data_IF_007994908315
#
_entry.id   IF_007994908315
#
_cell.length_a   1.000
_cell.length_b   1.000
_cell.length_c   1.000
_cell.angle_alpha   90.00
_cell.angle_beta   90.00
_cell.angle_gamma   90.00
#
_symmetry.space_group_name_H-M   'P 1'
#
loop_
_entity.id
_entity.type
_entity.pdbx_description
1 polymer ?
#
# COMPACT_ATOMS: atom_id res chain seq x y z
N UNK A 1 -11.18 10.80 -11.36
CA UNK A 1 -10.47 10.34 -9.81
C UNK A 1 -10.59 11.74 -8.91
N UNK A 2 -10.96 11.76 -7.99
CA UNK A 2 -10.66 13.09 -6.99
C UNK A 2 -9.23 12.72 -6.01
N UNK A 3 -8.30 13.45 -5.98
CA UNK A 3 -7.13 13.27 -5.32
C UNK A 3 -7.07 14.29 -4.57
N UNK A 4 -5.77 14.36 -3.29
CA UNK A 4 -5.26 15.28 -2.32
C UNK A 4 -3.81 15.72 -2.48
N UNK A 5 -3.19 16.05 -3.18
CA UNK A 5 -2.02 16.83 -2.93
C UNK A 5 -1.17 17.43 -1.79
N UNK A 6 -0.30 16.97 -1.13
CA UNK A 6 0.55 17.48 -0.38
C UNK A 6 1.54 18.01 -0.72
N UNK A 7 1.91 19.50 -0.95
CA UNK A 7 3.83 19.48 -1.30
C UNK A 7 3.92 20.15 -0.10
N UNK A 8 5.34 19.98 0.41
CA UNK A 8 6.07 20.35 1.13
C UNK A 8 6.48 21.88 1.20
N UNK A 9 7.21 22.89 1.86
CA UNK A 9 7.34 24.17 1.58
C UNK A 9 8.49 24.01 1.06
N UNK A 10 9.50 23.52 1.04
CA UNK A 10 10.40 22.83 -0.48
C UNK A 10 10.25 22.58 -1.66
N UNK A 11 10.53 21.99 -2.77
CA UNK A 11 10.94 21.35 -3.79
C UNK A 11 10.88 20.16 -3.27
N UNK A 12 9.86 19.06 -3.53
CA UNK A 12 9.76 17.69 -3.42
C UNK A 12 11.07 17.17 -3.82
N UNK A 13 11.36 15.92 -2.64
CA UNK A 13 12.76 15.06 -3.56
C UNK A 13 11.62 13.97 -4.34
N UNK A 14 10.78 13.51 -3.74
CA UNK A 14 9.97 12.45 -4.48
C UNK A 14 8.41 12.84 -4.20
N UNK A 15 7.77 11.90 -5.10
CA UNK A 15 5.91 11.77 -5.38
C UNK A 15 6.06 10.41 -4.68
N UNK A 16 5.08 10.37 -4.05
CA UNK A 16 4.44 8.97 -2.79
C UNK A 16 3.32 9.36 -3.66
N UNK A 17 2.56 8.08 -4.22
CA UNK A 17 1.12 8.06 -4.24
C UNK A 17 0.82 7.30 -3.34
N UNK A 18 -0.06 7.50 -2.49
CA UNK A 18 -0.53 6.83 -0.96
C UNK A 18 -2.51 6.84 -1.58
N UNK A 19 -2.18 4.94 -1.04
CA UNK A 19 -3.68 4.70 -0.82
C UNK A 19 -4.29 3.94 0.48
N UNK A 20 -5.55 4.50 0.88
CA UNK A 20 -5.60 4.07 2.18
C UNK A 20 -6.19 3.27 2.30
N UNK A 21 -5.88 2.87 3.77
CA UNK A 21 -6.77 1.54 4.30
C UNK A 21 -8.13 1.32 4.45
N UNK A 22 -8.59 0.08 4.73
CA UNK A 22 -10.32 0.30 4.91
C UNK A 22 -11.15 -0.73 4.19
N UNK A 23 -10.50 -1.96 3.76
CA UNK A 23 -10.97 -3.29 3.11
C UNK A 23 -11.61 -2.86 2.05
N UNK A 24 -11.22 -1.38 1.05
CA UNK A 24 -11.97 -1.09 0.26
C UNK A 24 -13.08 -0.92 0.35
N UNK A 25 -13.65 -0.84 1.19
CA UNK A 25 -15.21 -0.44 1.78
C UNK A 25 -15.17 0.78 2.84
N UNK A 26 -14.25 1.07 3.48
CA UNK A 26 -14.12 1.98 4.16
C UNK A 26 -13.25 3.17 3.91
N UNK A 27 -13.34 4.28 4.33
CA UNK A 27 -11.84 5.33 4.68
C UNK A 27 -12.30 6.29 3.73
N UNK A 28 -11.37 7.14 3.90
CA UNK A 28 -11.30 8.78 2.81
C UNK A 28 -10.16 9.34 3.14
N UNK A 29 -9.97 9.83 1.96
CA UNK A 29 -8.59 11.21 1.72
C UNK A 29 -8.20 12.01 3.13
N UNK A 30 -9.93 12.74 3.71
CA UNK A 30 -10.05 13.44 4.78
C UNK A 30 -9.80 12.51 6.01
N UNK A 31 -10.36 11.41 6.42
CA UNK A 31 -9.95 10.75 7.25
C UNK A 31 -7.94 10.47 7.35
N UNK A 32 -7.58 10.41 6.28
CA UNK A 32 -6.21 10.07 5.96
C UNK A 32 -5.06 11.60 6.15
N UNK A 33 -5.83 12.25 6.28
CA UNK A 33 -4.83 13.86 6.49
C UNK A 33 -4.37 14.00 7.04
N UNK A 34 -4.14 13.47 8.51
CA UNK A 34 -3.27 13.38 9.33
C UNK A 34 -1.56 12.77 9.41
N UNK A 35 -2.64 11.55 8.92
CA UNK A 35 -1.39 10.79 8.59
C UNK A 35 -0.23 11.08 7.02
N UNK A 36 -1.29 11.78 6.30
CA UNK A 36 -0.25 12.12 4.49
C UNK A 36 -0.11 13.17 4.92
N UNK A 37 -0.13 14.16 5.73
CA UNK A 37 0.45 15.55 5.59
C UNK A 37 1.58 15.37 7.27
N UNK A 38 1.54 14.12 7.84
CA UNK A 38 2.91 13.72 8.29
C UNK A 38 3.88 13.17 7.58
N UNK A 39 3.79 11.84 6.75
CA UNK A 39 4.30 11.68 5.59
C UNK A 39 5.00 12.64 5.11
N UNK A 40 4.24 13.74 4.23
CA UNK A 40 5.06 14.48 3.61
C UNK A 40 5.90 15.46 4.33
N UNK A 41 5.63 15.97 5.42
CA UNK A 41 6.26 16.83 6.53
C UNK A 41 7.71 15.80 6.61
N UNK A 42 8.06 14.74 6.70
CA UNK A 42 8.65 14.10 7.12
C UNK A 42 9.39 13.36 6.46
N UNK A 43 9.54 12.96 4.93
CA UNK A 43 9.79 12.59 3.92
C UNK A 43 10.51 13.86 3.22
N UNK A 44 10.21 15.07 3.35
CA UNK A 44 9.95 15.74 2.14
C UNK A 44 9.74 15.61 1.04
N UNK A 45 8.87 14.35 0.29
CA UNK A 45 8.57 13.92 -0.61
C UNK A 45 6.79 14.65 -0.81
N UNK A 46 6.40 15.06 -1.70
CA UNK A 46 5.11 15.36 -2.04
C UNK A 46 4.53 14.12 -1.77
N UNK A 47 2.97 14.31 -1.55
CA UNK A 47 2.01 12.79 -1.31
C UNK A 47 0.83 13.31 -2.05
N UNK A 48 0.58 12.68 -3.08
CA UNK A 48 -0.55 12.27 -3.50
C UNK A 48 -1.70 10.95 -2.81
N UNK A 49 -2.90 11.33 -1.87
CA UNK A 49 -3.44 10.95 -1.31
C UNK A 49 -4.52 10.36 -2.47
N UNK A 50 -5.09 9.42 -2.44
CA UNK A 50 -6.10 8.96 -3.76
C UNK A 50 -7.44 8.48 -3.05
N UNK A 51 -8.17 9.05 -3.33
CA UNK A 51 -9.96 9.19 -2.83
C UNK A 51 -10.50 7.84 -4.26
N UNK A 52 -9.99 6.44 -4.01
CA UNK A 52 -10.44 5.49 -5.01
C UNK A 52 -11.59 5.08 -4.79
N UNK A 53 -12.10 4.42 -5.74
CA UNK A 53 -13.62 4.29 -5.39
C UNK A 53 -13.48 2.87 -4.69
N UNK A 54 -14.50 2.97 -3.81
CA UNK A 54 -15.07 2.41 -2.84
C UNK A 54 -16.01 0.92 -2.96
N UNK A 55 -16.23 -0.40 -2.84
CA UNK A 55 -16.63 -1.52 -2.58
C UNK A 55 -17.82 -1.04 -1.69
N UNK A 56 -19.52 -0.97 -1.55
CA UNK A 56 -19.67 -2.33 -2.63
C UNK A 56 -20.32 -1.86 -3.92
N UNK A 57 -20.10 -0.36 -3.84
CA UNK A 57 -20.77 0.08 -5.22
C UNK A 57 -19.87 0.74 -6.12
N UNK A 58 -18.17 0.07 -6.22
CA UNK A 58 -17.65 0.13 -7.60
C UNK A 58 -16.62 -1.22 -6.41
N UNK A 59 -17.09 -2.28 -6.67
CA UNK A 59 -16.51 -3.73 -6.64
C UNK A 59 -15.23 -3.91 -7.02
N UNK A 60 -14.82 -4.67 -7.03
CA UNK A 60 -13.20 -5.42 -7.95
C UNK A 60 -13.73 -5.44 -9.64
N UNK A 61 -12.96 -5.34 -10.64
CA UNK A 61 -11.46 -4.34 -10.41
C UNK A 61 -11.16 -2.83 -10.17
N UNK A 62 -12.69 -2.04 -10.22
CA UNK A 62 -12.12 -0.82 -10.30
C UNK A 62 -11.94 0.36 -9.36
N UNK A 63 -11.88 -0.52 -7.90
CA UNK A 63 -10.12 0.16 -7.25
C UNK A 63 -9.16 0.10 -7.45
N UNK A 64 -8.39 -1.22 -8.38
CA UNK A 64 -7.55 -1.58 -8.77
C UNK A 64 -7.26 -0.37 -10.34
N UNK A 65 -8.36 -0.60 -10.90
CA UNK A 65 -8.42 0.40 -12.17
C UNK A 65 -7.76 1.99 -11.49
N UNK A 66 -8.68 2.57 -10.55
CA UNK A 66 -8.40 3.89 -10.21
C UNK A 66 -6.97 3.82 -9.81
N UNK A 67 -6.47 3.01 -9.13
CA UNK A 67 -5.03 2.84 -8.29
C UNK A 67 -3.84 2.96 -9.55
N UNK A 68 -4.31 2.43 -10.70
CA UNK A 68 -3.21 2.41 -12.00
C UNK A 68 -3.49 3.73 -12.40
N UNK A 69 -4.57 4.33 -12.71
CA UNK A 69 -4.72 5.45 -13.20
C UNK A 69 -3.43 6.53 -12.23
N UNK A 70 -3.70 6.28 -10.59
CA UNK A 70 -2.85 7.24 -10.29
C UNK A 70 -1.81 6.95 -10.38
N UNK A 71 -1.06 6.04 -10.30
CA UNK A 71 0.21 5.49 -10.57
C UNK A 71 0.94 6.24 -12.33
N UNK A 72 -0.46 5.81 -12.67
CA UNK A 72 0.41 6.51 -14.59
C UNK A 72 0.12 7.96 -14.36
N UNK A 73 -0.80 8.56 -13.93
CA UNK A 73 -0.49 9.90 -13.72
C UNK A 73 0.85 10.47 -12.67
N UNK A 74 1.09 9.88 -12.17
CA UNK A 74 1.83 9.95 -10.86
C UNK A 74 3.91 9.87 -11.88
N UNK A 75 3.91 9.09 -12.82
CA UNK A 75 4.53 9.25 -13.45
C UNK A 75 4.62 9.58 -14.89
N UNK A 76 4.17 10.82 -15.18
CA UNK A 76 3.36 11.16 -16.29
C UNK A 76 4.44 13.28 -16.16
N UNK A 77 3.91 13.27 -17.78
CA UNK A 77 4.54 14.84 -17.83
C UNK A 77 3.74 15.61 -16.93
N UNK A 78 2.67 15.21 -16.87
CA UNK A 78 1.45 16.22 -16.04
C UNK A 78 1.69 16.12 -14.51
N UNK A 79 2.27 15.37 -13.93
CA UNK A 79 3.08 15.41 -12.36
C UNK A 79 4.10 16.26 -12.43
N UNK A 80 4.77 15.95 -13.61
CA UNK A 80 5.85 17.67 -13.27
C UNK A 80 5.69 18.79 -13.30
N UNK A 81 4.48 19.15 -14.38
CA UNK A 81 3.97 20.24 -14.15
C UNK A 81 2.76 20.37 -13.24
N UNK A 82 2.28 19.94 -12.27
CA UNK A 82 1.31 20.07 -11.06
C UNK A 82 2.48 20.19 -9.89
N UNK A 83 3.96 19.82 -10.09
CA UNK A 83 4.80 19.74 -8.82
C UNK A 83 5.40 21.14 -9.12
N UNK A 84 5.57 21.64 -10.49
CA UNK A 84 6.79 22.73 -10.70
C UNK A 84 8.15 22.34 -11.06
N UNK A 85 8.42 20.64 -10.82
CA UNK A 85 9.68 19.57 -10.48
C UNK A 85 8.96 18.36 -10.89
N UNK A 86 10.67 18.25 -11.68
CA UNK A 86 10.76 16.75 -11.63
C UNK A 86 11.03 15.53 -10.21
N UNK A 87 10.08 14.79 -10.20
CA UNK A 87 10.22 14.47 -8.67
C UNK A 87 11.71 13.00 -8.81
N UNK A 88 12.42 13.22 -7.93
CA UNK A 88 13.73 12.47 -8.19
C UNK A 88 13.43 10.67 -8.20
N UNK A 89 11.81 10.28 -7.66
CA UNK A 89 11.67 8.97 -7.15
C UNK A 89 10.15 9.65 -7.72
N UNK A 90 9.18 7.96 -7.88
CA UNK A 90 7.92 7.74 -7.42
C UNK A 90 7.89 6.73 -6.82
N UNK A 91 7.18 6.76 -5.84
CA UNK A 91 7.12 5.94 -5.02
C UNK A 91 5.47 4.97 -4.56
N UNK A 92 4.85 4.02 -4.76
CA UNK A 92 3.79 3.68 -3.98
C UNK A 92 3.70 3.52 -2.96
N UNK A 93 2.54 4.04 -1.74
CA UNK A 93 2.38 3.20 -0.72
C UNK A 93 0.87 3.41 -0.40
N UNK A 94 0.77 2.36 0.29
CA UNK A 94 -0.23 2.14 1.11
C UNK A 94 -0.65 1.09 2.78
N UNK A 95 -1.40 1.48 2.94
CA UNK A 95 -1.71 0.12 4.23
C UNK A 95 -2.99 -0.75 3.88
N UNK A 96 -2.87 -1.69 4.62
CA UNK A 96 -3.84 -3.12 4.49
C UNK A 96 -4.07 -2.64 2.96
N UNK A 97 -5.33 -2.95 2.87
CA UNK A 97 -6.34 -2.63 1.65
C UNK A 97 -5.75 -2.12 0.71
N UNK A 98 -5.00 -0.65 0.81
CA UNK A 98 -4.27 0.48 0.21
C UNK A 98 -2.75 -0.59 -0.25
N UNK A 99 -2.22 -0.93 0.37
CA UNK A 99 -1.17 -1.70 0.31
C UNK A 99 -1.13 -2.48 -1.02
N UNK A 100 -2.37 -3.36 -0.86
CA UNK A 100 -2.92 -4.26 -1.92
C UNK A 100 -2.94 -3.69 -2.99
N UNK A 101 -3.33 -2.27 -2.72
CA UNK A 101 -3.95 -1.35 -4.45
C UNK A 101 -2.24 -1.10 -4.88
N UNK A 102 -1.71 -0.49 -3.81
CA UNK A 102 -0.25 0.18 -4.20
C UNK A 102 0.75 -1.42 -5.06
N UNK A 103 0.84 -1.96 -4.16
CA UNK A 103 1.38 -3.46 -4.86
C UNK A 103 1.54 -3.93 -6.25
N UNK A 104 -0.14 -4.04 -6.37
CA UNK A 104 -1.14 -4.45 -7.46
C UNK A 104 -0.59 -3.36 -8.97
N UNK A 105 -1.14 -1.91 -8.60
CA UNK A 105 -0.65 -1.31 -9.55
C UNK A 105 0.35 -0.78 -9.93
N UNK A 106 1.53 -0.83 -8.96
CA UNK A 106 2.57 -0.73 -9.34
C UNK A 106 3.81 -2.02 -10.14
N UNK A 107 3.03 -3.35 -10.41
CA UNK A 107 3.22 -4.40 -10.51
C UNK A 107 2.38 -4.48 -11.95
N UNK A 108 1.61 -3.84 -12.22
CA UNK A 108 1.33 -3.76 -13.73
C UNK A 108 1.76 -2.54 -14.53
N UNK A 109 2.01 -1.55 -13.85
CA UNK A 109 2.71 -0.37 -14.03
C UNK A 109 3.87 -0.77 -14.97
N UNK A 110 4.60 -1.19 -13.97
CA UNK A 110 5.85 -1.70 -14.53
C UNK A 110 6.35 -2.48 -14.95
N UNK A 111 5.62 -3.89 -15.61
CA UNK A 111 5.34 -4.76 -16.29
C UNK A 111 5.13 -3.72 -17.46
N UNK A 112 4.31 -3.10 -17.73
CA UNK A 112 4.14 -2.28 -19.10
C UNK A 112 5.44 -1.96 -19.60
N UNK A 113 6.20 -1.95 -19.14
CA UNK A 113 7.82 -1.56 -19.19
C UNK A 113 7.87 0.71 -19.42
N UNK A 114 7.00 1.40 -18.92
CA UNK A 114 6.89 2.33 -19.02
C UNK A 114 8.18 3.11 -18.86
N UNK A 115 8.25 4.22 -19.37
CA UNK A 115 9.55 5.66 -19.95
C UNK A 115 9.80 5.92 -17.82
N UNK A 116 8.82 5.69 -17.28
CA UNK A 116 9.24 6.01 -15.97
C UNK A 116 8.44 5.03 -15.64
N UNK A 117 9.58 4.33 -14.71
CA UNK A 117 8.73 3.35 -13.59
C UNK A 117 8.29 3.72 -12.22
N UNK A 118 7.99 2.94 -11.18
CA UNK A 118 7.41 2.96 -9.62
C UNK A 118 9.08 2.47 -9.44
N UNK A 119 9.66 3.84 -8.28
CA UNK A 119 11.21 2.90 -7.92
C UNK A 119 11.14 2.15 -6.58
N UNK A 120 10.15 2.07 -5.68
CA UNK A 120 9.87 1.83 -4.62
C UNK A 120 8.83 1.35 -4.08
N UNK A 121 8.23 0.62 -3.31
CA UNK A 121 6.82 0.53 -2.72
C UNK A 121 6.71 0.24 -1.31
N UNK A 122 6.31 0.57 -0.54
CA UNK A 122 6.11 0.87 1.20
C UNK A 122 4.87 0.30 1.46
N UNK A 123 4.80 -0.94 1.75
CA UNK A 123 3.26 -2.03 2.44
C UNK A 123 3.53 -1.92 3.56
N UNK A 124 2.15 -1.48 4.08
CA UNK A 124 1.87 -1.58 5.94
C UNK A 124 1.00 -2.39 5.55
N UNK A 125 1.20 -3.56 6.70
CA UNK A 125 0.44 -4.56 6.86
C UNK A 125 -0.93 -5.14 5.31
N UNK A 126 0.18 -5.19 4.26
CA UNK A 126 -0.81 -5.45 2.94
C UNK A 126 -1.83 -6.26 3.08
N UNK A 127 -2.89 -6.51 2.38
CA UNK A 127 -3.49 -7.55 2.29
C UNK A 127 -2.66 -8.40 0.78
N UNK A 128 -2.49 -9.43 0.70
CA UNK A 128 -2.12 -9.83 -0.37
C UNK A 128 -2.67 -11.27 -0.59
N UNK A 129 -3.95 -11.57 0.24
CA UNK A 129 -4.43 -13.13 -0.16
C UNK A 129 -5.59 -13.41 0.34
N UNK A 130 -6.33 -13.99 -0.18
CA UNK A 130 -8.20 -14.08 -0.05
C UNK A 130 -8.41 -15.35 0.94
N UNK A 131 -7.44 -16.49 1.21
CA UNK A 131 -7.66 -17.20 1.84
C UNK A 131 -7.36 -17.04 3.55
N UNK A 132 -8.18 -17.66 4.34
CA UNK A 132 -8.03 -17.42 5.29
C UNK A 132 -7.93 -18.04 6.37
N UNK A 133 -6.87 -18.80 6.13
CA UNK A 133 -6.89 -20.10 6.62
C UNK A 133 -4.69 -20.09 6.83
N UNK A 134 -4.36 -19.11 6.45
CA UNK A 134 -3.04 -19.06 7.73
C UNK A 134 -2.90 -19.01 9.34
N UNK A 135 -2.03 -19.25 9.47
CA UNK A 135 -1.18 -19.40 11.18
C UNK A 135 -2.00 -18.42 11.72
N UNK A 136 -1.60 -17.13 11.47
CA UNK A 136 -2.25 -15.92 11.69
C UNK A 136 -3.50 -15.69 11.88
N UNK A 137 -4.57 -16.05 10.96
CA UNK A 137 -5.51 -15.64 10.78
C UNK A 137 -6.51 -16.40 12.02
N UNK A 138 -5.78 -17.94 12.05
CA UNK A 138 -6.75 -18.91 13.39
C UNK A 138 -5.83 -17.63 14.80
N UNK A 139 -4.56 -17.61 14.64
CA UNK A 139 -4.06 -16.92 15.87
C UNK A 139 -4.57 -15.79 16.86
N UNK A 140 -4.76 -14.83 15.32
CA UNK A 140 -5.43 -13.47 15.46
C UNK A 140 -6.31 -12.87 14.95
N UNK A 141 -7.65 -14.67 14.76
CA UNK A 141 -9.02 -14.43 14.43
C UNK A 141 -10.09 -13.45 15.55
N UNK A 142 -9.33 -13.13 16.55
CA UNK A 142 -10.37 -11.60 17.70
C UNK A 142 -9.59 -11.47 18.19
N UNK A 143 -9.86 -10.63 19.24
CA UNK A 143 -9.26 -9.76 20.08
C UNK A 143 -8.88 -8.64 19.50
N UNK A 144 -8.06 -8.51 18.67
CA UNK A 144 -7.45 -7.86 17.71
C UNK A 144 -7.99 -6.53 17.18
N UNK A 145 -7.77 -5.25 16.79
CA UNK A 145 -8.52 -4.39 15.67
C UNK A 145 -9.36 -4.92 14.38
N UNK A 146 -8.14 -5.98 13.68
CA UNK A 146 -8.81 -6.74 12.66
C UNK A 146 -9.17 -8.32 13.13
N UNK A 147 -10.32 -8.36 12.53
CA UNK A 147 -10.84 -9.99 12.58
C UNK A 147 -11.00 -10.82 11.42
N UNK A 148 -10.94 -11.57 11.60
CA UNK A 148 -10.89 -13.02 10.57
C UNK A 148 -12.23 -12.73 9.73
N UNK A 149 -13.16 -12.58 10.59
CA UNK A 149 -14.67 -12.15 10.30
C UNK A 149 -14.86 -11.02 9.40
N UNK A 150 -14.02 -9.80 9.85
CA UNK A 150 -14.43 -8.52 9.28
C UNK A 150 -13.18 -8.79 7.43
N UNK A 151 -12.36 -9.15 7.42
CA UNK A 151 -11.81 -10.05 6.29
C UNK A 151 -12.69 -10.58 5.70
N UNK A 152 -13.36 -11.75 5.61
CA UNK A 152 -14.63 -12.36 4.82
C UNK A 152 -15.47 -11.08 4.44
N UNK A 153 -16.09 -10.29 5.47
CA UNK A 153 -16.77 -8.93 5.21
C UNK A 153 -16.11 -8.46 4.12
N UNK A 154 -15.07 -8.00 4.15
CA UNK A 154 -14.24 -7.40 3.31
C UNK A 154 -14.05 -7.73 1.85
N UNK A 155 -14.21 -8.93 1.99
CA UNK A 155 -13.44 -9.51 0.49
C UNK A 155 -15.33 -9.64 -0.37
N UNK A 156 -15.86 -9.94 0.75
CA UNK A 156 -17.35 -10.13 0.01
C UNK A 156 -17.80 -8.92 -0.16
N UNK A 157 -17.76 -7.76 -0.18
CA UNK A 157 -18.16 -6.93 -0.89
C UNK A 157 -17.22 -6.32 -1.84
N UNK A 158 -16.10 -6.76 -1.55
CA UNK A 158 -14.58 -5.97 -2.71
C UNK A 158 -14.90 -6.93 -4.10
N UNK A 159 -14.68 -8.34 -3.55
CA UNK A 159 -14.44 -9.44 -4.40
C UNK A 159 -16.09 -10.05 -4.51
N UNK A 160 -17.18 -10.22 -4.99
CA UNK A 160 -18.31 -10.66 -4.48
C UNK A 160 -18.49 -12.24 -5.38
N UNK A 161 -18.07 -12.11 -6.49
CA UNK A 161 -17.46 -13.21 -7.11
C UNK A 161 -16.17 -14.06 -6.96
N UNK A 162 -16.60 -15.22 -5.77
CA UNK A 162 -15.62 -16.02 -5.06
C UNK A 162 -14.31 -16.11 -6.30
N UNK A 163 -15.01 -16.59 -7.56
CA UNK A 163 -13.94 -17.07 -8.29
C UNK A 163 -12.56 -16.36 -8.93
N UNK A 164 -13.39 -15.14 -8.97
CA UNK A 164 -12.25 -13.82 -9.08
C UNK A 164 -11.32 -13.70 -8.49
N UNK A 165 -11.40 -14.24 -6.25
CA UNK A 165 -10.65 -14.03 -5.44
C UNK A 165 -9.16 -14.18 -6.10
N UNK A 166 -9.23 -14.94 -6.56
CA UNK A 166 -7.58 -15.48 -6.73
C UNK A 166 -7.07 -15.12 -7.86
N UNK A 167 -7.66 -13.60 -8.81
CA UNK A 167 -6.67 -12.78 -9.42
C UNK A 167 -5.98 -12.50 -8.94
N UNK A 168 -4.70 -11.99 -9.95
CA UNK A 168 -3.73 -11.69 -9.27
C UNK A 168 -3.90 -9.88 -9.23
N UNK A 169 -4.49 -9.88 -9.86
CA UNK A 169 -4.60 -8.13 -9.36
C UNK A 169 -5.74 -7.61 -8.55
N UNK A 170 -6.29 -8.76 -7.97
CA UNK A 170 -7.66 -9.50 -6.45
C UNK A 170 -5.84 -9.98 -5.09
N UNK A 171 -5.42 -10.53 -5.24
CA UNK A 171 -5.13 -11.78 -4.56
C UNK A 171 -3.51 -11.27 -5.17
N UNK A 172 -2.27 -10.60 -4.80
CA UNK A 172 -0.96 -10.35 -5.43
C UNK A 172 -0.23 -11.35 -5.04
N UNK A 173 -0.60 -12.36 -4.21
CA UNK A 173 0.40 -13.45 -3.72
C UNK A 173 -0.01 -14.45 -4.88
N UNK A 174 -0.75 -14.78 -5.58
CA UNK A 174 -0.90 -15.78 -6.66
C UNK A 174 -0.35 -15.00 -8.05
N UNK A 175 0.10 -13.84 -8.11
CA UNK A 175 1.13 -13.56 -9.68
C UNK A 175 2.28 -13.90 -9.94
N UNK A 176 2.31 -13.79 -11.11
CA UNK A 176 3.73 -14.99 -11.45
C UNK A 176 4.57 -13.98 -12.29
N UNK A 177 4.25 -13.00 -12.54
CA UNK A 177 5.16 -11.56 -12.76
C UNK A 177 5.40 -11.00 -12.17
N UNK A 178 6.29 -10.76 -11.38
CA UNK A 178 6.92 -10.07 -10.13
C UNK A 178 8.24 -9.57 -10.41
N UNK A 179 9.06 -9.94 -11.34
CA UNK A 179 10.14 -9.55 -11.84
C UNK A 179 9.68 -8.25 -11.78
N UNK A 180 9.12 -7.65 -12.40
CA UNK A 180 9.41 -5.94 -12.90
C UNK A 180 9.03 -5.18 -11.91
N UNK A 181 8.33 -5.54 -10.71
CA UNK A 181 7.55 -5.00 -9.47
C UNK A 181 8.96 -4.15 -8.94
N UNK A 182 8.28 -2.94 -8.43
CA UNK A 182 9.71 -2.19 -7.79
C UNK A 182 10.21 -2.80 -6.08
N UNK A 183 11.28 -2.57 -5.96
CA UNK A 183 12.16 -2.79 -4.86
C UNK A 183 10.53 -2.64 -3.25
N UNK A 184 11.11 -3.24 -2.51
CA UNK A 184 9.55 -3.15 -1.23
C UNK A 184 10.17 -3.43 0.00
N UNK A 185 9.41 -2.66 0.71
CA UNK A 185 9.49 -2.45 1.92
C UNK A 185 8.14 -2.76 2.28
N UNK A 186 7.93 -3.98 2.86
CA UNK A 186 6.75 -4.31 3.49
C UNK A 186 7.14 -4.39 5.15
N UNK A 187 6.05 -3.82 6.03
CA UNK A 187 6.46 -3.86 7.46
C UNK A 187 4.83 -4.31 7.88
N UNK A 188 5.04 -5.83 8.58
CA UNK A 188 3.65 -6.34 9.06
C UNK A 188 3.62 -5.70 10.44
N UNK A 189 2.19 -6.04 11.24
CA UNK A 189 2.04 -6.22 12.27
C UNK A 189 2.17 -7.53 12.80
N UNK A 190 2.58 -7.50 14.11
CA UNK A 190 3.07 -8.96 14.90
C UNK A 190 1.55 -10.24 15.13
N UNK A 191 0.46 -8.84 15.82
CA UNK A 191 -1.27 -9.59 16.08
C UNK A 191 -1.62 -9.01 15.11
N UNK A 192 -1.61 -9.67 13.68
CA UNK A 192 -2.77 -9.26 12.80
C UNK A 192 -3.09 -10.65 12.32
N UNK A 193 -4.27 -10.95 11.69
CA UNK A 193 -4.48 -12.12 10.33
C UNK A 193 -3.75 -11.86 9.37
N UNK A 194 -3.50 -10.64 9.10
CA UNK A 194 -3.13 -10.55 7.73
C UNK A 194 -1.51 -10.78 7.41
N UNK A 195 -0.53 -10.90 9.03
CA UNK A 195 1.11 -11.52 9.15
C UNK A 195 1.48 -11.89 8.16
N UNK A 196 0.99 -13.13 8.24
CA UNK A 196 1.19 -14.79 7.20
C UNK A 196 1.58 -14.32 5.77
N UNK A 197 0.08 -14.00 5.18
CA UNK A 197 0.23 -13.16 4.09
C UNK A 197 0.83 -12.56 3.55
N UNK A 198 1.38 -11.62 4.57
CA UNK A 198 2.04 -10.37 3.64
C UNK A 198 3.57 -10.40 4.11
N UNK A 199 4.12 -11.41 4.81
CA UNK A 199 5.38 -11.85 4.85
C UNK A 199 5.38 -13.03 3.66
N UNK A 200 4.81 -13.87 3.60
CA UNK A 200 4.57 -14.96 2.26
C UNK A 200 4.84 -13.92 1.22
N UNK A 201 3.70 -12.90 0.60
CA UNK A 201 4.22 -12.09 -0.21
C UNK A 201 5.49 -11.43 -0.50
N UNK A 202 6.31 -11.15 0.50
CA UNK A 202 7.61 -10.65 0.77
C UNK A 202 8.27 -11.49 0.03
N UNK A 203 8.55 -13.10 0.63
CA UNK A 203 9.24 -14.00 0.22
C UNK A 203 9.41 -14.06 -1.05
N UNK A 204 7.85 -14.41 -1.56
CA UNK A 204 7.36 -14.62 -3.19
C UNK A 204 8.35 -13.25 -3.85
N UNK A 205 8.31 -11.88 -3.47
CA UNK A 205 9.05 -11.14 -4.11
C UNK A 205 10.50 -11.29 -4.17
N UNK A 206 10.94 -11.99 -3.07
CA UNK A 206 12.44 -11.58 -3.22
C UNK A 206 12.88 -13.33 -3.90
N UNK A 207 11.89 -14.22 -4.01
CA UNK A 207 12.21 -15.42 -5.20
C UNK A 207 12.16 -14.89 -6.49
N UNK A 208 11.66 -14.01 -6.67
CA UNK A 208 11.61 -13.54 -8.35
C UNK A 208 12.37 -12.20 -8.23
N UNK A 209 13.78 -12.72 -7.42
CA UNK A 209 14.82 -11.35 -7.47
C UNK A 209 14.44 -9.41 -7.34
N UNK A 210 13.10 -9.48 -6.85
CA UNK A 210 12.67 -8.07 -6.17
C UNK A 210 13.93 -7.97 -4.85
N UNK A 211 14.66 -6.81 -5.07
CA UNK A 211 15.16 -5.92 -3.52
C UNK A 211 13.86 -6.01 -2.58
N UNK A 212 14.14 -6.61 -1.24
CA UNK A 212 12.68 -6.91 -1.03
C UNK A 212 13.08 -7.22 0.56
N UNK A 213 12.62 -5.98 1.63
CA UNK A 213 12.96 -6.16 2.95
C UNK A 213 11.75 -6.25 4.03
N UNK A 214 11.40 -7.17 4.82
CA UNK A 214 10.81 -7.64 5.40
C UNK A 214 10.73 -7.26 6.99
N UNK A 215 9.47 -6.20 7.70
CA UNK A 215 10.19 -5.89 8.89
C UNK A 215 8.60 -6.32 9.78
N UNK A 216 8.70 -7.32 10.78
CA UNK A 216 7.71 -7.56 11.82
C UNK A 216 7.77 -6.45 12.83
N UNK A 217 6.83 -5.93 12.72
CA UNK A 217 6.55 -5.01 14.34
C UNK A 217 6.11 -5.83 15.17
N UNK A 218 6.90 -5.88 15.80
CA UNK A 218 6.54 -7.46 17.18
C UNK A 218 4.81 -6.71 18.36
N UNK A 219 4.38 -7.10 18.56
CA UNK A 219 2.94 -6.32 19.54
C UNK A 219 2.69 -5.33 19.03
N UNK A 220 2.76 -5.08 17.60
CA UNK A 220 1.64 -4.16 16.94
C UNK A 220 0.42 -4.86 16.44
N UNK A 221 -0.56 -4.50 16.27
CA UNK A 221 -1.41 -5.03 15.59
C UNK A 221 -2.12 -4.24 14.40
N UNK A 222 -2.82 -4.63 13.54
CA UNK A 222 -3.80 -3.52 12.51
C UNK A 222 -3.82 -2.49 12.54
N UNK A 223 -3.48 -1.95 11.61
CA UNK A 223 -3.75 -0.39 11.77
C UNK A 223 -3.07 0.75 12.60
N UNK A 224 -1.88 -0.25 12.92
CA UNK A 224 -0.49 0.75 13.84
C UNK A 224 -0.38 1.92 13.22
N UNK A 225 -0.82 2.17 12.02
CA UNK A 225 -0.12 3.40 11.71
C UNK A 225 -1.07 5.07 12.04
N UNK A 226 -2.56 5.00 12.27
CA UNK A 226 -2.98 5.22 12.92
C UNK A 226 -2.57 5.75 15.24
N UNK A 227 -1.49 4.63 14.89
CA UNK A 227 -1.37 5.40 16.29
C UNK A 227 0.60 5.45 16.58
N UNK A 228 0.65 5.99 15.11
CA UNK A 228 2.26 6.55 15.30
C UNK A 228 2.65 7.69 16.25
N UNK A 229 1.85 8.54 16.59
CA UNK A 229 2.19 9.61 17.51
C UNK A 229 1.93 9.16 19.13
N UNK A 230 0.95 7.83 19.41
CA UNK A 230 1.05 7.83 20.96
C UNK A 230 1.62 6.33 21.28
N UNK A 231 1.98 5.24 20.32
CA UNK A 231 2.45 4.36 20.34
C UNK A 231 4.10 4.01 20.14
N UNK A 232 4.83 3.92 20.54
CA UNK A 232 6.55 4.12 20.30
C UNK A 232 6.88 3.24 19.29
N UNK A 233 6.16 1.70 20.06
CA UNK A 233 6.84 0.82 18.49
C UNK A 233 6.19 1.07 17.12
N UNK A 234 4.52 1.50 17.26
CA UNK A 234 3.95 2.00 15.96
C UNK A 234 5.21 3.33 14.89
N UNK A 235 5.18 4.51 15.86
CA UNK A 235 6.62 5.31 15.72
C UNK A 235 8.07 4.66 14.82
N UNK A 236 8.66 3.57 15.85
CA UNK A 236 9.80 2.62 15.33
C UNK A 236 9.27 2.41 13.91
N UNK A 237 8.53 1.69 13.51
CA UNK A 237 7.91 1.30 12.53
C UNK A 237 7.38 1.99 11.49
N UNK A 238 7.39 3.27 11.51
CA UNK A 238 6.93 4.32 10.81
C UNK A 238 8.48 4.98 10.37
N UNK A 239 9.09 5.18 11.04
CA UNK A 239 10.54 5.98 11.28
C UNK A 239 11.43 4.99 10.05
N UNK A 240 11.15 3.58 9.95
CA UNK A 240 12.02 2.44 9.20
C UNK A 240 11.30 2.63 7.85
N UNK A 241 10.03 3.48 7.67
CA UNK A 241 9.31 3.36 6.42
C UNK A 241 9.71 5.06 5.99
N UNK A 242 9.87 5.83 6.48
CA UNK A 242 10.77 6.96 6.42
C UNK A 242 11.95 7.32 6.13
N UNK A 243 13.07 6.55 6.94
CA UNK A 243 14.62 6.20 6.38
C UNK A 243 14.48 5.32 4.80
N UNK A 244 13.34 4.31 4.37
CA UNK A 244 13.50 3.88 3.36
C UNK A 244 13.04 4.89 1.94
N UNK A 245 12.13 5.66 2.64
CA UNK A 245 11.59 7.08 1.44
C UNK A 245 12.54 7.83 1.07
N UNK A 246 13.34 8.03 2.32
CA UNK A 246 14.65 9.19 2.29
C UNK A 246 15.82 8.56 1.39
N UNK A 247 16.32 7.04 1.51
CA UNK A 247 16.55 6.32 0.99
C UNK A 247 16.91 6.62 -0.86
N UNK A 248 15.59 6.20 -1.44
CA UNK A 248 15.33 6.21 -2.98
C UNK A 248 15.13 7.40 -2.83
N UNK A 249 14.75 8.79 -2.43
CA UNK A 249 14.66 9.85 -2.87
C UNK A 249 15.72 10.73 -2.82
N UNK A 250 17.07 10.12 -2.41
CA UNK A 250 18.30 10.74 -2.76
C UNK A 250 18.75 10.44 -4.52
#
# INVERSE_FOLDING_TARGET
LPVRLYVPSKAPKGLIVYFHGGGWVIGTVAGYHPFTATLANRTGCAVLSVDYRLAPEHAFPLPVDDALAAVRWATSSEAVQALGVEPRTVIAMGDSAGANLATVASRIHNNAKPARPVDLQVLAYPVTDHSFETGSYHEFAEGNLLTRNDMKWFWDHYCPDASKRSHPDASPLHAKDLAASPPALIVTAGRDPLRDEGEAYGQKLKDAGVPTEVVRGEGLVHGFLAMIHYAPSAGRAFEKMVAAIEKAAK
#
